data_IF_915088734677
#
_entry.id   IF_915088734677
#
_cell.length_a   1.000
_cell.length_b   1.000
_cell.length_c   1.000
_cell.angle_alpha   90.00
_cell.angle_beta   90.00
_cell.angle_gamma   90.00
#
_symmetry.space_group_name_H-M   'P 1'
#
loop_
_entity.id
_entity.type
_entity.pdbx_description
1 polymer ?
#
# COMPACT_ATOMS: atom_id res chain seq x y z
N UNK A 1 3.84 17.62 -13.72
CA UNK A 1 3.72 15.48 -13.68
C UNK A 1 3.61 15.53 -12.28
N UNK A 2 2.64 14.93 -12.07
CA UNK A 2 2.27 14.29 -10.40
C UNK A 2 3.39 13.55 -10.52
N UNK A 3 4.52 13.08 -9.41
CA UNK A 3 5.13 12.13 -9.72
C UNK A 3 4.61 11.16 -8.69
N UNK A 4 4.19 10.13 -9.51
CA UNK A 4 3.79 8.86 -9.13
C UNK A 4 4.78 7.87 -8.31
N UNK A 5 4.48 6.97 -7.30
CA UNK A 5 5.29 5.90 -6.67
C UNK A 5 5.65 4.94 -7.46
N UNK A 6 6.67 4.59 -8.06
CA UNK A 6 6.73 3.20 -8.07
C UNK A 6 5.96 1.94 -7.93
N UNK A 7 5.52 1.10 -8.78
CA UNK A 7 4.97 -0.42 -8.37
C UNK A 7 5.18 -0.97 -7.20
N UNK A 8 6.73 -1.64 -7.48
CA UNK A 8 6.99 -1.91 -6.35
C UNK A 8 7.29 -1.30 -5.10
N UNK A 9 7.03 -0.11 -5.08
CA UNK A 9 7.12 0.80 -3.71
C UNK A 9 5.48 0.65 -2.92
N UNK A 10 4.73 0.37 -4.25
CA UNK A 10 3.07 0.00 -3.34
C UNK A 10 3.07 -0.88 -3.28
N UNK A 11 3.95 -1.65 -3.69
CA UNK A 11 3.38 -3.51 -3.03
C UNK A 11 4.17 -3.70 -2.02
N UNK A 12 5.10 -2.97 -1.61
CA UNK A 12 6.37 -3.02 -0.51
C UNK A 12 5.14 -2.36 1.14
N UNK A 13 4.48 -1.34 0.56
CA UNK A 13 3.50 -0.88 1.57
C UNK A 13 3.06 -1.50 1.81
N UNK A 14 2.33 -2.18 0.74
CA UNK A 14 0.76 -3.42 0.85
C UNK A 14 1.13 -4.21 1.72
N UNK A 15 2.41 -5.13 1.49
CA UNK A 15 3.13 -6.69 1.87
C UNK A 15 3.15 -6.05 3.40
N UNK A 16 3.97 -4.63 3.70
CA UNK A 16 4.14 -4.36 5.08
C UNK A 16 3.15 -4.43 6.17
N UNK A 17 1.74 -3.74 5.42
CA UNK A 17 0.36 -3.39 5.90
C UNK A 17 -0.21 -4.88 6.48
N UNK A 18 -0.16 -5.57 5.40
CA UNK A 18 -0.85 -6.80 5.76
C UNK A 18 -0.23 -8.19 6.35
N UNK A 19 1.27 -8.27 6.42
CA UNK A 19 2.30 -9.38 6.98
C UNK A 19 2.43 -8.71 8.61
N UNK A 20 2.79 -7.78 8.80
CA UNK A 20 2.84 -6.79 10.36
C UNK A 20 1.55 -6.55 10.99
N UNK A 21 0.34 -7.03 10.14
CA UNK A 21 -1.08 -6.55 11.10
C UNK A 21 -0.87 -5.26 11.67
N UNK A 22 0.17 -4.59 10.65
CA UNK A 22 -0.20 -2.92 11.17
C UNK A 22 -1.01 -2.28 11.30
N UNK A 23 -1.16 -0.89 11.85
CA UNK A 23 -2.44 -0.25 11.47
C UNK A 23 -1.85 0.76 10.24
N UNK A 24 -3.24 1.12 9.31
CA UNK A 24 -2.76 1.58 8.45
C UNK A 24 -2.65 3.34 8.46
N UNK A 25 -2.52 3.86 9.40
CA UNK A 25 -2.20 5.32 10.11
C UNK A 25 -0.42 4.72 10.29
N UNK A 26 -0.18 3.86 11.03
CA UNK A 26 1.22 3.66 10.90
C UNK A 26 1.96 3.53 9.60
N UNK A 27 1.63 2.40 8.85
CA UNK A 27 1.66 2.16 7.38
C UNK A 27 2.19 3.17 6.66
N UNK A 28 1.36 4.24 6.84
CA UNK A 28 1.03 5.28 6.26
C UNK A 28 1.71 6.31 6.73
N UNK A 29 2.24 6.96 7.73
CA UNK A 29 3.46 7.19 8.42
C UNK A 29 5.10 6.70 8.05
N UNK A 30 5.05 5.54 8.48
CA UNK A 30 6.46 4.79 7.10
C UNK A 30 6.33 5.02 6.09
N UNK A 31 5.53 4.99 5.39
CA UNK A 31 5.61 4.86 3.23
C UNK A 31 5.41 6.54 2.93
N UNK A 32 5.43 7.33 4.05
CA UNK A 32 4.96 8.70 3.27
C UNK A 32 3.38 8.80 2.71
N UNK A 33 2.53 8.11 2.56
CA UNK A 33 1.75 7.90 1.60
C UNK A 33 0.09 7.97 2.21
N UNK A 34 -0.99 8.45 2.06
CA UNK A 34 -2.42 8.60 2.69
C UNK A 34 -2.64 7.40 2.45
N UNK A 35 -3.90 6.93 3.95
CA UNK A 35 -4.48 5.91 3.82
C UNK A 35 -5.60 5.87 2.62
N UNK A 36 -5.67 6.50 2.18
CA UNK A 36 -6.75 6.38 1.10
C UNK A 36 -5.91 5.66 -0.25
N UNK A 37 -4.19 5.75 -0.41
CA UNK A 37 -3.82 5.49 -1.03
C UNK A 37 -3.10 4.03 -0.79
N UNK A 38 -2.97 3.67 0.27
CA UNK A 38 -2.69 2.60 0.44
C UNK A 38 -3.92 1.54 0.61
N UNK A 39 -5.19 2.03 0.78
CA UNK A 39 -6.40 0.97 0.92
C UNK A 39 -6.70 0.76 -1.01
N UNK A 40 -6.15 1.75 -1.78
CA UNK A 40 -6.64 1.24 -3.22
C UNK A 40 -5.72 0.12 -3.58
N UNK A 41 -4.09 0.22 -3.27
CA UNK A 41 -3.37 -0.94 -3.25
C UNK A 41 -3.13 -1.90 -2.75
N UNK A 42 -4.49 -1.87 -1.63
CA UNK A 42 -4.48 -2.83 -0.69
C UNK A 42 -5.34 -3.81 -2.24
N UNK A 43 -6.17 -3.20 -2.38
CA UNK A 43 -7.67 -3.51 -3.23
C UNK A 43 -6.79 -4.35 -4.40
N UNK A 44 -6.19 -3.56 -4.99
CA UNK A 44 -5.56 -4.39 -6.38
C UNK A 44 -5.30 -5.37 -6.19
N UNK A 45 -4.36 -5.18 -4.92
CA UNK A 45 -3.55 -6.26 -4.75
C UNK A 45 -3.79 -7.45 -4.31
N UNK A 46 -5.03 -7.47 -3.49
CA UNK A 46 -5.90 -8.66 -3.54
C UNK A 46 -6.98 -8.85 -4.76
N UNK A 47 -7.17 -8.48 -5.40
CA UNK A 47 -7.45 -8.53 -7.16
C UNK A 47 -6.94 -9.34 -7.71
N UNK A 48 -5.22 -9.04 -7.85
CA UNK A 48 -4.59 -9.57 -8.37
C UNK A 48 -4.08 -10.56 -8.20
N UNK A 49 -4.26 -10.95 -7.08
CA UNK A 49 -3.84 -12.30 -6.15
C UNK A 49 -5.32 -13.14 -6.23
N UNK A 50 -6.37 -12.89 -7.03
CA UNK A 50 -7.49 -13.84 -6.87
C UNK A 50 -7.11 -14.72 -8.83
N UNK A 51 -6.77 -13.45 -8.63
CA UNK A 51 -6.67 -14.33 -10.24
C UNK A 51 -5.56 -15.35 -11.08
#
# INVERSE_FOLDING_TARGET
MTKHKSEDYKLSAVKYFLENKDTKDNTCKIFKCSVRSLLRWTKRYKKEKRN
#
